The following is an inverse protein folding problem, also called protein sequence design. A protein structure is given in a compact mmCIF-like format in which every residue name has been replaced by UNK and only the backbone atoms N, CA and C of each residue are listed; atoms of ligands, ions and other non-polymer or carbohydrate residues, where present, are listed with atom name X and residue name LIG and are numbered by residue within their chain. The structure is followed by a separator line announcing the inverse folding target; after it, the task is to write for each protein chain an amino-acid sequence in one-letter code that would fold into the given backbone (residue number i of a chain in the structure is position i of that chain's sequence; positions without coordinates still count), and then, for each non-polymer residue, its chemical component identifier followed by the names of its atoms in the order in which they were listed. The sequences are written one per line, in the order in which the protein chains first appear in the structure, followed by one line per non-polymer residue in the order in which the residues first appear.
data_IF_953394083760
#
_entry.id   IF_953394083760
#
_cell.length_a   1.000
_cell.length_b   1.000
_cell.length_c   1.000
_cell.angle_alpha   90.00
_cell.angle_beta   90.00
_cell.angle_gamma   90.00
#
_symmetry.space_group_name_H-M   'P 1'
#
loop_
_entity.id
_entity.type
_entity.pdbx_description
1 polymer ?
#
# COMPACT_ATOMS: atom_id res chain seq x y z
N UNK A 1 22.74 -2.79 -23.82
CA UNK A 1 23.82 -1.36 -22.94
C UNK A 1 23.04 -1.50 -21.88
N UNK A 2 23.70 -1.78 -20.74
CA UNK A 2 23.08 -1.91 -19.07
C UNK A 2 22.40 -0.93 -18.85
N UNK A 3 21.93 -0.91 -18.57
CA UNK A 3 20.60 0.55 -17.87
C UNK A 3 21.03 0.99 -16.40
N UNK A 4 20.94 2.35 -16.72
CA UNK A 4 21.18 3.24 -15.44
C UNK A 4 19.85 3.98 -15.11
N UNK A 5 19.33 3.47 -13.55
CA UNK A 5 18.27 3.66 -13.12
C UNK A 5 18.34 4.80 -12.04
N UNK A 6 17.12 5.39 -12.06
CA UNK A 6 16.72 6.21 -11.43
C UNK A 6 15.16 5.75 -10.53
N UNK A 7 15.43 5.56 -9.03
CA UNK A 7 14.06 5.04 -8.76
C UNK A 7 13.33 6.62 -7.82
N UNK A 8 12.51 6.49 -7.94
CA UNK A 8 12.01 8.08 -7.43
C UNK A 8 10.84 7.57 -6.55
N UNK A 9 10.75 7.75 -5.42
CA UNK A 9 9.40 7.75 -4.30
C UNK A 9 9.05 9.31 -3.51
N UNK A 10 7.90 9.11 -3.15
CA UNK A 10 6.86 10.16 -2.36
C UNK A 10 7.93 10.46 -0.82
N UNK A 11 8.54 9.35 -0.57
CA UNK A 11 9.23 8.98 1.11
C UNK A 11 10.09 8.19 1.11
N UNK A 12 11.07 8.60 1.66
CA UNK A 12 12.26 7.49 2.39
C UNK A 12 11.80 6.58 3.74
N UNK A 13 12.49 5.12 3.52
CA UNK A 13 11.79 4.46 4.50
C UNK A 13 12.21 4.81 5.88
N UNK A 14 13.34 5.51 5.65
CA UNK A 14 14.30 5.93 6.83
C UNK A 14 13.23 7.05 7.31
N UNK A 15 11.98 7.55 7.45
CA UNK A 15 11.13 8.57 7.68
C UNK A 15 9.72 8.12 7.14
N UNK A 16 9.54 7.24 6.55
CA UNK A 16 8.18 6.98 6.41
C UNK A 16 8.04 5.41 5.76
N UNK A 17 7.21 4.57 6.57
CA UNK A 17 6.68 3.17 6.35
C UNK A 17 5.21 2.97 5.69
N UNK A 18 5.26 3.65 4.81
CA UNK A 18 4.49 3.34 3.60
C UNK A 18 4.52 2.04 2.94
N UNK A 19 3.39 1.03 2.37
CA UNK A 19 3.91 0.05 1.68
C UNK A 19 4.47 0.87 0.14
N UNK A 20 4.06 1.93 -0.32
CA UNK A 20 4.77 2.31 -1.47
C UNK A 20 6.01 2.83 -1.68
N UNK A 21 6.50 3.35 -0.58
CA UNK A 21 7.82 3.18 -0.17
C UNK A 21 8.92 2.41 0.28
N UNK A 22 8.23 1.77 0.60
CA UNK A 22 8.77 0.33 1.18
C UNK A 22 8.98 -0.64 -0.30
N UNK A 23 7.98 -0.94 -1.40
CA UNK A 23 8.05 -1.50 -2.38
C UNK A 23 8.94 -0.75 -3.37
N UNK A 24 9.10 0.67 -3.26
CA UNK A 24 10.60 1.51 -4.10
C UNK A 24 11.66 1.05 -3.70
N UNK A 25 12.09 1.13 -2.52
CA UNK A 25 13.15 0.93 -1.70
C UNK A 25 13.16 -0.91 -2.12
N UNK A 26 12.89 -1.04 -2.35
CA UNK A 26 12.79 -2.72 -2.35
C UNK A 26 13.39 -3.13 -2.97
N UNK A 27 12.71 -2.66 -4.47
CA UNK A 27 13.07 -2.63 -5.93
C UNK A 27 14.36 -1.71 -5.96
N UNK A 28 14.57 -0.59 -5.80
CA UNK A 28 15.73 -0.01 -5.70
C UNK A 28 16.65 -1.01 -5.21
N UNK A 29 16.96 -1.68 -3.88
CA UNK A 29 18.15 -2.71 -3.79
C UNK A 29 18.20 -3.78 -4.50
N UNK A 30 17.24 -4.01 -5.22
CA UNK A 30 17.00 -5.50 -5.89
C UNK A 30 17.90 -4.75 -7.34
N UNK A 31 17.41 -3.75 -7.70
CA UNK A 31 17.84 -3.32 -9.17
C UNK A 31 19.58 -3.59 -9.21
N UNK A 32 19.67 -3.06 -8.24
CA UNK A 32 21.70 -2.79 -7.92
C UNK A 32 22.05 -4.46 -7.94
N UNK A 33 21.48 -5.32 -7.75
CA UNK A 33 21.86 -6.88 -7.92
C UNK A 33 21.77 -7.33 -9.18
N UNK A 34 21.54 -6.82 -10.17
CA UNK A 34 21.39 -7.26 -11.29
C UNK A 34 22.53 -7.11 -12.41
N UNK A 35 22.61 -7.83 -12.89
CA UNK A 35 23.66 -7.84 -14.03
C UNK A 35 23.38 -7.07 -15.24
N UNK A 36 22.36 -6.53 -15.52
CA UNK A 36 21.75 -5.58 -16.56
C UNK A 36 21.83 -4.70 -16.19
N UNK A 37 21.64 -3.76 -14.83
CA UNK A 37 22.11 -2.76 -14.34
C UNK A 37 23.22 -2.35 -13.99
N UNK A 38 24.18 -1.01 -14.76
CA UNK A 38 24.98 -0.26 -15.05
C UNK A 38 25.26 0.23 -13.40
N UNK A 39 24.11 1.23 -13.23
CA UNK A 39 23.62 2.00 -11.85
C UNK A 39 22.64 2.37 -11.39
N UNK A 40 22.05 2.10 -10.33
CA UNK A 40 20.54 2.71 -9.93
C UNK A 40 20.91 3.61 -8.44
N UNK A 41 20.08 4.66 -8.77
CA UNK A 41 19.98 5.81 -7.71
C UNK A 41 18.27 5.98 -6.99
N UNK A 42 18.34 6.02 -5.75
CA UNK A 42 16.95 6.56 -5.15
C UNK A 42 17.00 7.79 -4.92
N UNK A 43 15.90 8.47 -5.21
CA UNK A 43 15.41 9.73 -4.84
C UNK A 43 13.83 10.11 -3.98
N UNK A 44 14.41 10.04 -3.11
CA UNK A 44 13.02 10.31 -2.40
C UNK A 44 12.48 11.62 -2.31
N UNK A 45 10.96 11.83 -1.65
CA UNK A 45 10.95 13.33 -0.96
C UNK A 45 10.82 13.20 0.49
N UNK A 46 11.80 14.40 0.77
CA UNK A 46 12.25 14.25 2.44
C UNK A 46 10.96 15.84 2.72
N UNK A 47 10.68 15.43 4.39
CA UNK A 47 10.10 16.01 5.10
C UNK A 47 10.63 16.90 6.07
N UNK A 48 11.49 17.89 6.43
CA UNK A 48 12.42 18.06 7.68
C UNK A 48 11.68 19.24 8.98
N UNK A 49 10.82 18.97 8.45
CA UNK A 49 9.40 19.67 9.60
C UNK A 49 9.62 21.68 9.65
N UNK A 50 10.21 22.15 8.29
CA UNK A 50 10.92 23.13 8.06
C UNK A 50 10.35 24.07 6.94
N UNK A 51 9.22 23.04 6.72
CA UNK A 51 8.68 23.64 5.23
C UNK A 51 9.70 22.96 3.67
N UNK A 52 9.11 23.06 2.62
CA UNK A 52 10.09 22.40 1.25
C UNK A 52 11.04 23.20 1.29
N UNK A 53 12.28 23.25 0.78
CA UNK A 53 13.04 24.31 0.25
C UNK A 53 13.12 23.89 -0.97
N UNK A 54 12.73 22.92 -1.93
CA UNK A 54 13.21 22.92 -3.24
C UNK A 54 14.95 22.22 -3.18
N UNK A 55 15.66 22.23 -2.36
CA UNK A 55 16.66 21.57 -1.97
C UNK A 55 16.79 19.66 -2.59
N UNK A 56 17.80 19.40 -3.45
CA UNK A 56 18.12 18.08 -3.52
C UNK A 56 19.64 18.34 -2.54
N UNK A 57 18.83 16.67 -1.75
CA UNK A 57 20.76 16.03 -1.01
C UNK A 57 21.25 15.00 -0.84
N UNK A 58 22.34 14.55 -0.72
CA UNK A 58 22.84 13.61 -0.47
C UNK A 58 22.20 12.67 0.64
N UNK A 59 21.63 11.61 0.87
CA UNK A 59 21.51 11.05 1.91
C UNK A 59 22.79 9.95 2.42
N UNK A 60 22.83 9.42 1.62
CA UNK A 60 23.98 8.52 1.40
C UNK A 60 24.65 7.91 0.23
N UNK A 61 25.56 7.12 -0.18
CA UNK A 61 25.79 6.40 -1.43
C UNK A 61 24.73 6.18 -2.52
N UNK A 62 24.30 6.91 -3.03
CA UNK A 62 23.14 6.47 -4.36
C UNK A 62 22.11 6.61 -3.74
N UNK A 63 21.67 7.45 -2.95
CA UNK A 63 19.82 8.40 -2.29
C UNK A 63 20.37 9.43 -1.77
N UNK A 64 19.17 9.91 -2.76
CA UNK A 64 19.21 11.47 -2.79
C UNK A 64 17.77 11.54 -2.30
N UNK A 65 17.58 13.20 -1.14
CA UNK A 65 17.06 13.48 -0.58
C UNK A 65 16.25 14.97 -1.29
N UNK A 66 14.88 15.02 -1.54
CA UNK A 66 14.12 16.29 -2.18
C UNK A 66 13.41 16.72 -1.28
N UNK A 67 13.66 17.85 -0.88
CA UNK A 67 12.79 18.99 -0.22
C UNK A 67 12.05 19.79 -1.08
N UNK A 68 10.34 19.07 -1.88
CA UNK A 68 9.66 18.85 -2.62
C UNK A 68 8.34 18.93 -1.40
N UNK A 69 7.00 19.75 -1.77
CA UNK A 69 6.01 20.12 -1.40
C UNK A 69 4.87 19.94 -2.55
N UNK A 70 3.52 19.96 -2.66
CA UNK A 70 2.76 20.21 -3.20
C UNK A 70 2.24 21.24 -3.02
N UNK A 71 1.63 22.51 -3.29
CA UNK A 71 0.61 23.92 -3.04
C UNK A 71 -0.81 23.94 -3.38
N UNK A 72 -0.95 23.07 -4.41
CA UNK A 72 -2.00 22.88 -5.29
C UNK A 72 -2.37 20.90 -4.98
N UNK A 73 -3.05 20.83 -3.57
CA UNK A 73 -3.03 19.02 -4.04
C UNK A 73 -4.44 18.96 -4.87
N UNK A 74 -5.25 19.63 -5.62
CA UNK A 74 -5.98 19.23 -6.59
C UNK A 74 -5.54 18.73 -8.03
N UNK A 75 -4.90 19.83 -8.28
CA UNK A 75 -4.02 19.43 -9.40
C UNK A 75 -2.78 18.56 -8.97
N UNK A 76 -1.88 18.59 -8.03
CA UNK A 76 -0.81 17.82 -7.80
C UNK A 76 0.40 18.77 -8.11
N UNK A 77 -0.01 20.20 -8.12
CA UNK A 77 1.48 20.85 -8.58
C UNK A 77 2.41 21.20 -7.18
N UNK A 78 3.64 21.40 -7.95
CA UNK A 78 4.62 21.45 -6.82
C UNK A 78 4.86 22.93 -6.82
N UNK A 79 5.10 23.32 -5.52
CA UNK A 79 5.38 23.95 -5.05
C UNK A 79 6.97 25.02 -5.47
N UNK A 80 8.12 24.50 -5.59
CA UNK A 80 8.92 24.61 -6.14
C UNK A 80 9.20 24.38 -7.52
N UNK A 81 8.59 25.96 -8.03
CA UNK A 81 8.80 25.32 -9.26
C UNK A 81 10.25 24.98 -10.01
N UNK A 82 11.08 26.12 -9.21
CA UNK A 82 12.47 26.24 -9.72
C UNK A 82 13.07 25.21 -9.55
N UNK A 83 13.01 24.67 -8.31
CA UNK A 83 14.04 23.44 -8.43
C UNK A 83 13.92 22.28 -9.27
N UNK A 84 12.94 22.13 -9.70
CA UNK A 84 11.99 21.18 -11.04
C UNK A 84 13.31 21.60 -12.09
N UNK A 85 13.37 22.58 -12.40
CA UNK A 85 14.36 23.34 -13.44
C UNK A 85 16.09 23.61 -13.10
N UNK A 86 16.12 23.46 -12.26
CA UNK A 86 17.66 23.88 -11.66
C UNK A 86 17.97 22.26 -10.73
N UNK A 87 17.72 22.12 -9.03
CA UNK A 87 17.99 21.37 -8.78
C UNK A 87 17.78 19.77 -9.39
N UNK A 88 16.66 19.34 -9.85
CA UNK A 88 16.13 18.36 -10.35
C UNK A 88 16.79 17.66 -11.40
N UNK A 89 16.65 19.40 -12.69
CA UNK A 89 17.34 18.94 -13.97
C UNK A 89 18.45 18.57 -13.98
N UNK A 90 19.31 19.45 -13.14
CA UNK A 90 21.02 18.98 -12.85
C UNK A 90 21.24 17.95 -12.31
N UNK A 91 20.57 16.69 -11.38
CA UNK A 91 20.79 15.53 -10.97
C UNK A 91 20.58 14.72 -12.26
N UNK A 92 19.10 15.19 -13.00
CA UNK A 92 18.85 14.26 -14.00
C UNK A 92 20.19 14.18 -15.24
N UNK A 93 20.81 15.56 -15.60
CA UNK A 93 22.07 15.40 -16.55
C UNK A 93 23.14 14.88 -15.97
N UNK A 94 23.72 14.99 -14.69
CA UNK A 94 24.70 14.74 -13.60
C UNK A 94 24.42 12.47 -13.54
N UNK A 95 23.16 12.30 -13.35
CA UNK A 95 23.21 10.78 -12.91
C UNK A 95 22.96 10.23 -14.22
N UNK A 96 22.77 10.92 -15.56
CA UNK A 96 21.77 10.32 -16.98
C UNK A 96 21.43 9.15 -16.80
N UNK A 97 20.45 8.82 -16.26
CA UNK A 97 19.82 7.59 -16.25
C UNK A 97 18.93 7.42 -17.68
N UNK A 98 18.59 6.01 -17.59
CA UNK A 98 18.23 5.71 -19.11
C UNK A 98 16.95 5.26 -18.92
N UNK A 99 16.69 4.96 -17.24
CA UNK A 99 15.21 5.04 -16.97
C UNK A 99 14.82 5.72 -15.36
N UNK A 100 13.50 6.22 -15.41
CA UNK A 100 13.56 7.15 -14.31
C UNK A 100 12.22 6.25 -14.25
N UNK A 101 12.23 5.21 -12.92
CA UNK A 101 11.00 4.60 -12.57
C UNK A 101 10.46 5.07 -11.15
N UNK A 102 9.74 6.00 -11.61
CA UNK A 102 8.56 6.38 -10.04
C UNK A 102 7.36 5.66 -9.62
N UNK A 103 7.78 5.65 -8.13
CA UNK A 103 6.49 4.95 -7.44
C UNK A 103 5.69 5.55 -7.29
N UNK A 104 5.77 7.14 -6.96
CA UNK A 104 4.40 8.16 -6.85
C UNK A 104 4.92 9.79 -7.09
N UNK A 105 3.64 10.39 -7.32
CA UNK A 105 3.54 12.05 -6.98
C UNK A 105 3.14 12.48 -6.47
N UNK A 106 2.77 11.92 -5.00
CA UNK A 106 2.31 12.84 -4.11
C UNK A 106 3.23 13.79 -3.33
N UNK A 107 3.31 14.78 -3.11
CA UNK A 107 4.02 15.87 -2.65
C UNK A 107 5.06 16.41 -3.69
N UNK A 108 5.64 15.55 -4.65
CA UNK A 108 6.16 15.69 -5.59
C UNK A 108 5.93 16.55 -6.54
N UNK A 109 4.85 16.63 -6.78
CA UNK A 109 4.37 16.93 -7.97
C UNK A 109 4.08 16.42 -9.60
N UNK A 110 3.54 16.99 -10.38
CA UNK A 110 3.69 15.77 -11.94
C UNK A 110 4.61 16.83 -12.82
N UNK A 111 4.76 17.76 -12.65
CA UNK A 111 5.62 18.97 -13.45
C UNK A 111 7.20 18.39 -13.29
N UNK A 112 7.72 17.46 -12.36
CA UNK A 112 8.87 16.32 -12.69
C UNK A 112 8.81 15.58 -14.54
N UNK A 113 8.07 15.28 -14.58
CA UNK A 113 7.73 14.06 -15.82
C UNK A 113 8.16 14.83 -17.00
N UNK A 114 7.99 16.35 -17.25
CA UNK A 114 8.57 16.77 -18.37
C UNK A 114 9.17 17.27 -18.08
N UNK A 115 10.20 17.99 -16.97
CA UNK A 115 11.76 18.42 -16.89
C UNK A 115 12.53 16.60 -17.58
N UNK A 116 12.10 15.58 -16.57
CA UNK A 116 12.76 14.48 -17.65
C UNK A 116 12.98 14.58 -18.82
N UNK A 117 12.00 14.79 -19.41
CA UNK A 117 11.74 14.67 -21.19
C UNK A 117 12.64 16.02 -21.90
N UNK A 118 12.40 16.85 -20.86
CA UNK A 118 13.13 18.19 -21.93
C UNK A 118 14.56 18.22 -21.26
N UNK A 119 14.90 17.52 -20.36
CA UNK A 119 16.42 17.07 -20.27
C UNK A 119 16.89 16.01 -21.28
N UNK A 120 16.08 15.06 -21.25
CA UNK A 120 16.32 14.12 -22.27
C UNK A 120 15.46 13.66 -22.83
N UNK A 121 14.66 13.90 -23.67
CA UNK A 121 13.71 12.62 -24.31
C UNK A 121 13.66 11.29 -24.74
N UNK A 122 14.66 10.80 -24.69
CA UNK A 122 15.52 9.07 -24.79
C UNK A 122 15.09 8.52 -23.47
N UNK A 123 14.93 9.04 -22.02
CA UNK A 123 15.13 8.62 -21.17
C UNK A 123 13.41 8.16 -20.56
N UNK A 124 13.16 6.56 -20.49
CA UNK A 124 12.22 6.25 -20.40
C UNK A 124 11.78 6.88 -18.94
N UNK A 125 10.44 6.39 -18.47
CA UNK A 125 9.23 6.44 -17.44
C UNK A 125 8.97 5.63 -17.27
N UNK A 126 9.06 5.22 -16.29
CA UNK A 126 8.09 3.59 -15.76
C UNK A 126 7.41 4.28 -14.35
N UNK A 127 5.98 4.50 -14.36
CA UNK A 127 5.25 4.68 -12.84
C UNK A 127 4.68 3.49 -12.36
N UNK A 128 5.09 3.09 -10.94
CA UNK A 128 4.38 2.09 -10.80
C UNK A 128 2.84 3.01 -9.76
N UNK A 129 2.01 2.33 -10.06
CA UNK A 129 0.89 3.10 -9.39
C UNK A 129 0.42 2.14 -7.85
N UNK A 130 0.06 3.19 -7.00
CA UNK A 130 -0.03 2.39 -6.11
C UNK A 130 -1.47 2.42 -5.32
N UNK A 131 -2.28 3.51 -5.93
CA UNK A 131 -3.17 4.11 -5.17
C UNK A 131 -4.16 4.70 -6.34
N UNK A 132 -5.24 5.09 -6.00
CA UNK A 132 -6.14 6.14 -6.62
C UNK A 132 -6.01 7.50 -7.33
N UNK A 133 -5.03 8.09 -6.97
CA UNK A 133 -4.75 9.71 -6.88
C UNK A 133 -5.09 10.84 -7.85
N UNK A 134 -5.08 9.86 -8.84
CA UNK A 134 -5.41 10.67 -10.39
C UNK A 134 -6.80 10.47 -10.20
N UNK A 135 -7.53 9.49 -9.76
CA UNK A 135 -9.08 9.20 -10.28
C UNK A 135 -10.00 9.71 -9.21
N UNK A 136 -9.14 9.54 -7.98
CA UNK A 136 -9.73 10.31 -7.19
C UNK A 136 -9.46 11.20 -6.36
N UNK A 137 -9.75 12.43 -5.64
CA UNK A 137 -8.99 13.81 -5.49
C UNK A 137 -9.50 13.52 -3.57
N UNK A 138 -9.87 12.65 -3.36
CA UNK A 138 -10.35 12.52 -1.65
C UNK A 138 -8.64 11.51 -1.34
N UNK A 139 -7.83 11.72 -1.35
CA UNK A 139 -6.52 11.35 -1.31
C UNK A 139 -6.58 9.73 -2.21
N UNK A 140 -7.10 9.85 -3.26
CA UNK A 140 -6.79 8.22 -3.67
C UNK A 140 -7.43 7.34 -3.08
N UNK A 141 -8.50 7.49 -1.82
CA UNK A 141 -9.39 6.56 -1.60
C UNK A 141 -10.36 5.92 -1.88
N UNK A 142 -10.88 6.43 -3.03
CA UNK A 142 -12.26 6.18 -3.46
C UNK A 142 -13.37 6.25 -2.47
N UNK A 143 -13.47 6.58 -1.51
CA UNK A 143 -14.65 6.99 -0.94
C UNK A 143 -15.24 8.25 -0.80
N UNK A 144 -16.75 8.42 -0.42
CA UNK A 144 -17.28 9.41 -0.60
C UNK A 144 -17.20 10.09 0.53
N UNK A 145 -17.15 11.41 0.83
CA UNK A 145 -16.35 11.87 1.79
C UNK A 145 -17.79 12.54 2.86
N UNK A 146 -18.76 12.34 2.71
CA UNK A 146 -19.95 12.51 3.35
C UNK A 146 -20.63 11.63 3.66
N UNK A 147 -20.79 10.60 2.85
CA UNK A 147 -21.50 9.28 3.04
C UNK A 147 -20.99 8.01 3.50
N UNK A 148 -19.38 8.15 3.59
CA UNK A 148 -18.31 6.89 3.57
C UNK A 148 -18.48 5.58 2.74
N UNK A 149 -19.24 6.16 1.25
CA UNK A 149 -19.65 4.65 0.27
C UNK A 149 -18.70 4.89 -0.31
N UNK A 150 -18.20 3.57 -0.73
CA UNK A 150 -17.54 3.38 -1.97
C UNK A 150 -17.46 3.96 -3.19
N UNK A 151 -16.60 4.35 -3.92
CA UNK A 151 -17.00 4.80 -5.37
C UNK A 151 -16.13 4.23 -5.85
N UNK A 152 -16.75 3.81 -7.53
CA UNK A 152 -16.31 3.35 -8.25
C UNK A 152 -15.49 3.88 -9.49
N UNK A 153 -16.07 4.97 -9.52
CA UNK A 153 -14.97 5.75 -10.78
C UNK A 153 -15.08 7.46 -10.50
N UNK A 154 -14.75 7.87 -11.09
CA UNK A 154 -14.71 9.46 -11.59
C UNK A 154 -15.65 9.69 -12.16
N UNK A 155 -16.60 10.81 -11.65
CA UNK A 155 -17.55 11.59 -12.08
C UNK A 155 -17.68 13.04 -11.24
N UNK A 156 -17.60 13.59 -12.89
CA UNK A 156 -17.42 15.37 -12.66
C UNK A 156 -18.26 16.25 -11.86
N UNK A 157 -19.56 15.24 -11.69
CA UNK A 157 -20.79 15.75 -10.79
C UNK A 157 -20.77 15.09 -9.56
N UNK A 158 -20.72 13.87 -9.72
CA UNK A 158 -20.15 13.27 -8.09
C UNK A 158 -19.45 13.61 -7.65
N UNK A 159 -18.23 13.99 -7.92
CA UNK A 159 -16.78 14.43 -7.67
C UNK A 159 -17.05 15.74 -6.76
N UNK A 160 -17.63 16.82 -7.46
CA UNK A 160 -18.28 18.29 -6.74
C UNK A 160 -19.18 17.81 -5.25
N UNK A 161 -19.97 16.63 -5.27
CA UNK A 161 -20.50 16.55 -3.77
C UNK A 161 -19.54 16.35 -3.27
N UNK A 162 -18.07 15.64 -3.40
CA UNK A 162 -17.73 15.50 -2.32
C UNK A 162 -16.99 16.56 -1.70
N UNK A 163 -16.68 17.25 -2.39
CA UNK A 163 -15.90 18.92 -2.85
C UNK A 163 -16.54 19.82 -3.62
N UNK A 164 -17.75 20.70 -2.60
CA UNK A 164 -18.10 21.68 -3.27
C UNK A 164 -17.63 23.14 -3.01
N UNK A 165 -16.37 22.80 -3.26
CA UNK A 165 -15.77 24.14 -3.41
C UNK A 165 -14.95 24.50 -4.87
N UNK A 166 -15.03 22.84 -5.37
CA UNK A 166 -14.63 22.51 -6.99
C UNK A 166 -16.04 22.98 -7.61
N UNK A 167 -15.84 23.05 -8.87
CA UNK A 167 -16.78 22.88 -9.74
C UNK A 167 -16.90 21.66 -10.46
N UNK A 168 -17.71 21.04 -11.88
CA UNK A 168 -17.72 19.92 -12.72
C UNK A 168 -16.65 20.49 -13.54
N UNK A 169 -16.32 21.89 -14.31
CA UNK A 169 -15.10 22.01 -14.77
C UNK A 169 -13.39 21.73 -13.97
N UNK A 170 -13.54 22.32 -12.95
CA UNK A 170 -12.33 22.01 -11.83
C UNK A 170 -12.13 20.52 -12.17
N UNK A 171 -12.86 19.71 -12.37
CA UNK A 171 -13.13 17.79 -11.82
C UNK A 171 -12.38 17.69 -13.45
N UNK A 172 -13.13 18.30 -14.35
CA UNK A 172 -12.20 18.09 -15.76
C UNK A 172 -11.12 18.86 -16.17
N UNK A 173 -11.01 19.32 -15.70
CA UNK A 173 -9.15 20.37 -16.15
C UNK A 173 -8.12 19.55 -15.18
N UNK A 174 -8.63 19.02 -14.00
CA UNK A 174 -7.72 17.77 -12.94
C UNK A 174 -7.59 16.57 -14.11
N UNK A 175 -8.84 16.50 -14.57
CA UNK A 175 -7.94 14.70 -15.25
C UNK A 175 -7.57 15.24 -16.28
N UNK A 176 -8.12 16.78 -17.31
CA UNK A 176 -6.76 16.52 -18.53
C UNK A 176 -5.53 17.18 -18.09
N UNK A 177 -5.20 18.15 -17.07
CA UNK A 177 -3.95 17.81 -16.40
C UNK A 177 -3.02 16.95 -16.03
N UNK A 178 -4.36 15.95 -15.29
CA UNK A 178 -3.32 14.30 -14.88
C UNK A 178 -2.94 13.81 -16.52
N UNK A 179 -4.22 12.78 -17.02
CA UNK A 179 -4.00 13.28 -18.69
C UNK A 179 -2.88 13.50 -19.23
N UNK A 180 -2.33 14.55 -19.44
CA UNK A 180 -1.33 15.69 -20.41
C UNK A 180 0.08 14.80 -19.58
N UNK A 181 0.47 15.08 -18.37
CA UNK A 181 1.62 14.45 -17.65
C UNK A 181 1.55 12.69 -17.92
N UNK A 182 0.87 12.14 -17.94
CA UNK A 182 0.70 10.67 -18.19
C UNK A 182 1.33 10.30 -19.20
N UNK A 183 0.73 11.09 -20.22
CA UNK A 183 1.01 10.97 -21.83
C UNK A 183 2.68 10.70 -21.85
N UNK A 184 3.16 11.39 -20.77
CA UNK A 184 4.69 11.58 -20.95
C UNK A 184 5.59 10.24 -20.27
N UNK A 185 4.96 9.28 -19.35
CA UNK A 185 5.20 8.31 -19.41
C UNK A 185 4.93 7.15 -20.16
N UNK A 186 6.18 6.46 -20.26
CA UNK A 186 6.52 5.32 -21.37
C UNK A 186 5.49 4.08 -20.71
N UNK A 187 5.21 3.38 -19.72
CA UNK A 187 4.58 2.50 -18.99
C UNK A 187 4.52 2.53 -17.58
N UNK A 188 3.18 2.41 -17.34
CA UNK A 188 2.36 2.10 -16.09
C UNK A 188 2.98 0.59 -15.73
N UNK A 189 2.98 0.67 -14.30
CA UNK A 189 2.75 -0.81 -13.51
C UNK A 189 1.65 -0.69 -12.69
N UNK A 190 0.56 -1.43 -12.50
CA UNK A 190 -0.31 -1.73 -10.86
C UNK A 190 0.05 -2.76 -10.39
N UNK A 191 0.56 -3.01 -9.05
CA UNK A 191 0.46 -4.44 -8.55
C UNK A 191 -0.79 -5.21 -8.58
N UNK A 192 -1.59 -5.51 -9.32
CA UNK A 192 -3.08 -5.52 -9.01
C UNK A 192 -4.13 -5.75 -10.00
N UNK A 193 -4.67 -6.59 -10.85
CA UNK A 193 -5.39 -6.30 -11.83
C UNK A 193 -6.29 -5.69 -11.24
N UNK A 194 -6.91 -5.48 -10.08
CA UNK A 194 -7.91 -4.56 -9.65
C UNK A 194 -7.86 -2.90 -9.52
N UNK A 195 -6.29 -2.64 -9.48
CA UNK A 195 -6.30 -1.51 -9.76
C UNK A 195 -5.52 -0.90 -11.32
N UNK A 196 -5.22 -1.94 -11.85
CA UNK A 196 -4.86 -1.66 -13.14
C UNK A 196 -6.14 -1.66 -14.04
N UNK A 197 -7.64 -2.31 -13.65
CA UNK A 197 -8.58 -1.90 -14.71
C UNK A 197 -9.37 -0.45 -13.82
N UNK A 198 -8.93 0.03 -12.47
CA UNK A 198 -9.44 1.58 -12.41
C UNK A 198 -8.86 2.01 -12.88
N UNK A 199 -7.40 2.29 -13.10
CA UNK A 199 -6.98 3.22 -14.27
C UNK A 199 -7.43 3.06 -15.83
N UNK A 200 -7.66 1.98 -15.83
CA UNK A 200 -8.32 1.49 -17.71
C UNK A 200 -9.58 2.22 -17.86
N UNK A 201 -10.65 1.97 -16.59
CA UNK A 201 -12.07 2.77 -16.33
C UNK A 201 -11.86 3.74 -16.98
N UNK A 202 -10.65 4.85 -15.99
CA UNK A 202 -10.68 6.07 -15.74
C UNK A 202 -10.06 6.39 -17.28
N UNK A 203 -9.41 6.10 -18.19
CA UNK A 203 -9.15 6.12 -19.39
C UNK A 203 -7.63 6.18 -20.03
N UNK A 204 -6.96 5.38 -19.03
CA UNK A 204 -5.46 4.63 -18.98
C UNK A 204 -5.60 3.58 -20.40
N UNK A 205 -4.86 4.06 -21.51
CA UNK A 205 -4.66 2.80 -22.79
C UNK A 205 -4.30 1.31 -21.68
N UNK A 206 -5.51 0.14 -21.94
CA UNK A 206 -4.89 -0.89 -21.96
C UNK A 206 -3.10 -1.46 -22.11
N UNK A 207 -2.83 -1.31 -22.93
CA UNK A 207 -1.88 -1.47 -23.62
C UNK A 207 -0.50 -0.70 -23.33
N UNK A 208 -0.75 0.43 -22.28
CA UNK A 208 0.33 0.99 -21.12
C UNK A 208 0.77 0.81 -19.82
N UNK A 209 -0.55 -0.09 -19.54
CA UNK A 209 -0.27 -0.79 -18.11
C UNK A 209 -0.69 -2.54 -18.09
N UNK A 210 0.70 -2.65 -17.04
CA UNK A 210 0.60 -4.12 -16.72
C UNK A 210 1.04 -4.35 -15.77
N UNK A 211 0.55 -5.29 -15.03
CA UNK A 211 0.24 -6.15 -13.91
C UNK A 211 1.68 -6.63 -13.21
N UNK A 212 1.93 -6.22 -12.50
CA UNK A 212 3.60 -6.69 -11.82
C UNK A 212 3.04 -6.31 -10.38
N UNK A 213 3.26 -7.54 -9.52
CA UNK A 213 3.12 -7.34 -7.89
C UNK A 213 4.12 -7.38 -7.39
N UNK A 214 4.34 -6.86 -6.06
CA UNK A 214 5.25 -5.75 -5.50
C UNK A 214 6.02 -7.41 -4.82
N UNK A 215 7.23 -7.06 -4.90
CA UNK A 215 8.31 -8.05 -4.46
C UNK A 215 8.30 -8.30 -2.94
N UNK A 216 8.66 -9.26 -2.62
CA UNK A 216 8.73 -9.66 -0.93
C UNK A 216 10.16 -9.90 -0.77
N UNK A 217 10.43 -10.24 -0.01
CA UNK A 217 11.97 -11.00 0.99
C UNK A 217 11.83 -12.45 0.44
N UNK A 218 12.89 -13.51 0.51
CA UNK A 218 13.25 -14.51 -0.25
C UNK A 218 14.00 -15.53 1.31
N UNK A 219 13.01 -15.20 2.39
CA UNK A 219 12.94 -15.82 3.33
C UNK A 219 12.15 -17.10 3.56
N UNK A 220 12.55 -18.82 3.68
CA UNK A 220 11.76 -19.40 4.07
C UNK A 220 10.86 -19.30 4.89
N UNK A 221 9.42 -19.67 4.24
CA UNK A 221 8.47 -20.03 5.38
C UNK A 221 8.40 -20.26 7.01
N UNK A 222 7.99 -19.45 7.74
CA UNK A 222 8.25 -19.92 9.27
C UNK A 222 7.48 -21.24 9.72
N UNK A 223 7.97 -21.83 10.38
CA UNK A 223 7.05 -22.77 11.33
C UNK A 223 5.76 -22.41 11.80
N UNK A 224 4.86 -23.38 11.46
CA UNK A 224 3.63 -23.06 12.61
C UNK A 224 4.20 -22.97 14.06
N UNK A 225 3.51 -21.85 14.86
CA UNK A 225 3.19 -21.83 16.42
C UNK A 225 3.17 -23.52 16.52
N UNK A 226 3.94 -23.25 17.86
CA UNK A 226 4.03 -24.80 18.17
C UNK A 226 2.38 -24.68 19.56
N UNK A 227 1.40 -25.78 19.65
CA UNK A 227 0.40 -25.67 20.25
C UNK A 227 0.71 -26.67 21.22
N UNK A 228 0.09 -26.43 22.46
CA UNK A 228 0.07 -27.13 23.81
C UNK A 228 -0.83 -28.23 23.75
N UNK A 229 -1.11 -29.34 24.31
CA UNK A 229 -1.81 -29.86 23.90
C UNK A 229 -3.54 -29.34 24.40
N UNK A 230 -4.58 -30.20 23.31
CA UNK A 230 -5.77 -29.31 23.76
C UNK A 230 -5.66 -27.69 22.99
N UNK A 231 -4.53 -27.48 22.50
CA UNK A 231 -4.46 -25.78 21.62
C UNK A 231 -5.12 -26.03 20.76
N UNK A 232 -5.89 -24.87 20.14
CA UNK A 232 -6.24 -24.77 18.73
C UNK A 232 -5.50 -23.80 17.97
N UNK A 233 -5.71 -23.20 16.47
CA UNK A 233 -5.06 -22.40 15.96
C UNK A 233 -6.33 -21.21 16.30
N UNK A 234 -5.80 -20.38 17.05
CA UNK A 234 -7.04 -19.54 17.36
C UNK A 234 -6.40 -18.35 17.84
N UNK A 235 -5.37 -17.68 17.80
CA UNK A 235 -4.48 -16.74 17.51
C UNK A 235 -4.40 -15.75 15.94
N UNK A 236 -5.42 -14.70 16.28
CA UNK A 236 -5.38 -13.97 14.96
C UNK A 236 -4.69 -12.68 15.42
N UNK A 237 -3.73 -12.18 14.02
CA UNK A 237 -3.32 -10.65 14.19
C UNK A 237 -3.74 -10.23 13.57
N UNK A 238 -3.83 -8.78 14.01
CA UNK A 238 -4.13 -7.25 13.00
C UNK A 238 -2.63 -6.72 13.12
N UNK A 239 -2.04 -6.41 11.22
CA UNK A 239 -0.77 -5.92 11.72
C UNK A 239 -1.21 -4.49 10.53
N UNK A 240 -0.69 -3.64 10.76
CA UNK A 240 -0.52 -2.23 10.13
C UNK A 240 -1.83 -1.10 10.75
N UNK A 241 -1.67 0.07 10.10
CA UNK A 241 -2.04 1.34 10.33
C UNK A 241 -3.29 0.98 11.11
N UNK A 242 -4.03 1.90 12.31
CA UNK A 242 -5.21 1.68 13.06
C UNK A 242 -6.45 2.80 12.37
N UNK A 243 -6.89 3.06 11.66
CA UNK A 243 -7.69 4.14 10.93
C UNK A 243 -8.83 3.36 10.08
N UNK A 244 -9.74 4.52 10.49
CA UNK A 244 -11.23 3.98 10.14
C UNK A 244 -11.12 3.15 9.09
N UNK A 245 -10.69 3.30 7.98
CA UNK A 245 -10.38 2.28 6.37
C UNK A 245 -10.09 1.13 7.01
N UNK A 246 -9.37 0.76 7.88
CA UNK A 246 -8.50 -0.94 8.06
C UNK A 246 -9.24 -1.67 8.74
N UNK A 247 -10.79 -0.90 9.21
CA UNK A 247 -11.53 -2.30 9.88
C UNK A 247 -11.25 -2.86 10.87
N UNK A 248 -10.60 -2.14 11.83
CA UNK A 248 -10.13 -2.78 12.88
C UNK A 248 -11.63 -3.07 13.92
N UNK A 249 -11.92 -1.43 13.71
CA UNK A 249 -13.24 -1.60 14.78
C UNK A 249 -14.45 -2.79 14.15
N UNK A 250 -14.21 -2.90 13.05
CA UNK A 250 -15.47 -4.03 12.41
C UNK A 250 -15.28 -5.15 13.46
N UNK A 251 -13.55 -6.05 13.22
CA UNK A 251 -13.39 -7.13 14.24
C UNK A 251 -13.62 -6.87 15.89
N UNK A 252 -13.38 -5.63 16.11
CA UNK A 252 -13.78 -5.95 17.98
C UNK A 252 -15.14 -6.00 17.99
N UNK A 253 -15.86 -4.98 17.16
CA UNK A 253 -17.28 -5.31 17.02
C UNK A 253 -17.44 -6.66 17.27
N UNK A 254 -17.33 -7.48 16.01
CA UNK A 254 -17.69 -8.81 15.97
C UNK A 254 -17.30 -9.89 17.41
N UNK A 255 -16.39 -9.38 17.84
CA UNK A 255 -15.74 -10.07 19.07
C UNK A 255 -16.55 -9.33 20.23
N UNK A 256 -16.97 -8.53 20.04
CA UNK A 256 -18.52 -8.05 21.42
C UNK A 256 -19.25 -8.83 21.21
N UNK A 257 -19.89 -9.15 19.94
CA UNK A 257 -21.18 -9.37 20.04
C UNK A 257 -21.03 -10.66 19.61
N UNK A 258 -19.98 -11.70 20.08
CA UNK A 258 -19.94 -12.87 20.20
C UNK A 258 -20.34 -13.71 21.52
N UNK A 259 -21.64 -14.44 21.38
CA UNK A 259 -21.15 -15.36 22.92
C UNK A 259 -19.93 -15.58 24.07
N UNK A 260 -19.89 -15.00 25.19
CA UNK A 260 -18.53 -14.87 26.11
C UNK A 260 -17.90 -16.12 25.75
N UNK A 261 -18.69 -17.36 25.85
CA UNK A 261 -17.97 -19.00 25.83
C UNK A 261 -17.62 -18.89 24.33
N UNK A 262 -17.82 -18.74 23.26
CA UNK A 262 -17.13 -18.26 22.11
C UNK A 262 -15.93 -17.57 21.64
N UNK A 263 -16.28 -16.84 22.21
CA UNK A 263 -15.11 -15.26 21.99
C UNK A 263 -13.67 -15.65 23.23
N UNK A 264 -13.84 -16.25 24.04
CA UNK A 264 -13.36 -16.53 24.98
C UNK A 264 -11.77 -17.37 24.16
N UNK A 265 -12.49 -18.36 23.51
CA UNK A 265 -11.51 -19.36 22.96
C UNK A 265 -10.78 -18.46 21.95
N UNK A 266 -10.89 -17.56 21.33
CA UNK A 266 -9.79 -16.50 20.16
C UNK A 266 -9.10 -15.30 20.91
N UNK A 267 -7.99 -15.15 20.61
CA UNK A 267 -6.72 -13.85 20.73
C UNK A 267 -6.70 -13.44 19.87
N UNK A 268 -7.41 -12.01 19.71
CA UNK A 268 -6.37 -11.52 18.44
C UNK A 268 -5.39 -10.25 19.11
N UNK A 269 -4.35 -10.46 18.57
CA UNK A 269 -3.36 -9.69 18.64
C UNK A 269 -2.96 -8.10 18.16
N UNK A 270 -3.16 -6.84 18.46
CA UNK A 270 -3.24 -5.84 17.28
C UNK A 270 -1.75 -5.44 17.76
N UNK A 271 -0.82 -5.49 15.69
CA UNK A 271 0.06 -5.18 15.75
C UNK A 271 0.33 -3.81 15.16
N UNK A 272 -0.08 -2.95 15.73
CA UNK A 272 -0.63 -1.36 14.96
C UNK A 272 -0.41 0.14 15.45
N UNK A 273 -0.32 1.00 14.59
CA UNK A 273 0.19 2.19 15.10
C UNK A 273 -0.65 3.23 14.37
N UNK A 274 -0.62 4.98 14.82
CA UNK A 274 -1.57 5.85 14.47
C UNK A 274 -3.11 5.74 14.54
N UNK A 275 -3.23 5.25 16.10
CA UNK A 275 -4.79 5.51 16.24
C UNK A 275 -4.72 6.85 17.11
N UNK A 276 -3.88 7.34 17.78
CA UNK A 276 -3.68 9.07 18.26
C UNK A 276 -4.04 9.83 17.54
N UNK A 277 -3.70 10.05 16.20
CA UNK A 277 -3.87 11.09 14.74
C UNK A 277 -5.19 10.68 14.25
N UNK A 278 -5.84 9.85 14.66
CA UNK A 278 -7.31 9.18 14.16
C UNK A 278 -8.49 10.39 14.98
N UNK A 279 -9.25 10.79 13.91
CA UNK A 279 -10.41 11.84 15.03
C UNK A 279 -11.15 11.32 16.11
N UNK A 280 -11.62 12.36 16.90
CA UNK A 280 -11.79 11.88 18.11
C UNK A 280 -12.62 10.83 18.68
N UNK A 281 -14.09 10.73 17.15
CA UNK A 281 -14.74 10.12 17.26
C UNK A 281 -14.45 8.45 16.83
N UNK A 282 -13.98 8.23 15.95
CA UNK A 282 -13.06 7.09 16.10
C UNK A 282 -12.22 6.47 16.98
N UNK A 283 -11.84 7.01 17.49
CA UNK A 283 -10.61 6.86 18.86
C UNK A 283 -11.45 6.21 20.00
N UNK A 284 -12.37 7.07 20.24
CA UNK A 284 -13.00 6.66 21.23
C UNK A 284 -14.07 5.60 21.14
N UNK A 285 -14.72 5.17 19.93
CA UNK A 285 -14.85 3.94 19.26
C UNK A 285 -14.38 3.16 19.47
N UNK A 286 -13.32 3.15 18.95
CA UNK A 286 -11.67 1.85 19.22
C UNK A 286 -11.94 1.56 20.49
N UNK A 287 -11.49 2.56 21.51
CA UNK A 287 -10.95 2.43 23.12
C UNK A 287 -12.66 1.81 23.96
N UNK A 288 -13.74 2.17 23.41
CA UNK A 288 -15.06 1.71 23.98
C UNK A 288 -14.85 -0.04 23.36
N UNK A 289 -14.74 -0.23 22.47
CA UNK A 289 -14.54 -1.37 21.83
C UNK A 289 -13.36 -2.34 22.19
N UNK A 290 -12.39 -1.56 22.40
CA UNK A 290 -11.57 -3.01 23.06
C UNK A 290 -11.21 -2.93 24.35
N UNK A 291 -11.52 -2.07 25.01
CA UNK A 291 -11.09 -2.12 26.36
C UNK A 291 -12.08 -3.47 27.42
N UNK A 292 -13.20 -3.97 27.08
CA UNK A 292 -13.52 -5.12 27.35
C UNK A 292 -13.35 -6.27 27.25
N UNK A 293 -12.38 -6.20 25.84
CA UNK A 293 -11.94 -7.61 24.78
C UNK A 293 -10.62 -7.88 25.94
N UNK A 294 -9.77 -6.56 26.33
CA UNK A 294 -8.84 -6.62 27.00
C UNK A 294 -8.66 -7.31 28.35
N UNK A 295 -9.91 -6.89 29.16
CA UNK A 295 -9.87 -7.38 30.02
C UNK A 295 -10.76 -8.81 30.34
N UNK A 296 -10.68 -9.06 29.57
CA UNK A 296 -11.26 -10.88 29.42
C UNK A 296 -10.03 -11.41 28.66
N UNK A 297 -9.09 -10.78 28.14
CA UNK A 297 -8.11 -11.62 27.62
C UNK A 297 -8.36 -11.67 26.37
N UNK A 298 -9.15 -11.63 25.14
CA UNK A 298 -9.52 -11.50 24.02
C UNK A 298 -8.47 -11.10 23.17
N UNK A 299 -8.44 -9.67 23.23
CA UNK A 299 -7.56 -8.97 22.83
C UNK A 299 -6.28 -8.64 23.31
N UNK A 300 -5.35 -8.58 22.80
CA UNK A 300 -3.83 -8.56 23.08
C UNK A 300 -3.20 -6.81 22.30
N UNK A 301 -3.07 -5.79 22.99
CA UNK A 301 -3.11 -4.64 22.51
C UNK A 301 -1.23 -4.87 22.21
N UNK A 302 -0.66 -5.01 21.21
CA UNK A 302 0.77 -5.04 21.07
C UNK A 302 1.50 -3.91 20.92
N UNK A 303 0.81 -3.04 20.08
CA UNK A 303 1.00 -1.50 19.46
C UNK A 303 2.38 -1.83 18.28
N UNK A 304 3.05 -0.58 18.40
CA UNK A 304 3.56 -0.16 16.87
C UNK A 304 4.50 -1.29 16.53
N UNK A 305 5.65 -1.49 15.44
CA UNK A 305 6.49 -2.27 15.18
C UNK A 305 7.50 -1.91 13.94
N UNK A 306 9.20 -2.38 14.27
CA UNK A 306 9.75 -1.83 12.93
C UNK A 306 9.78 -2.89 11.83
N UNK A 307 9.99 -2.94 10.85
CA UNK A 307 9.19 -3.98 9.58
C UNK A 307 10.86 -5.30 10.00
N UNK A 308 11.70 -5.11 10.67
CA UNK A 308 12.33 -5.79 11.20
C UNK A 308 12.16 -6.91 11.98
N UNK A 309 10.52 -6.32 13.02
CA UNK A 309 10.37 -7.15 14.08
C UNK A 309 8.93 -8.08 13.34
N UNK A 310 8.40 -7.67 12.06
CA UNK A 310 7.18 -8.28 11.56
C UNK A 310 7.09 -9.89 11.54
N UNK A 311 8.44 -10.21 10.91
CA UNK A 311 8.90 -11.97 11.08
C UNK A 311 8.32 -12.58 12.28
N UNK A 312 9.02 -12.18 13.05
CA UNK A 312 8.70 -12.48 14.46
C UNK A 312 7.43 -12.49 15.32
N UNK A 313 6.76 -11.35 14.66
CA UNK A 313 5.66 -10.88 15.89
C UNK A 313 4.51 -12.25 14.80
N UNK A 314 4.48 -11.98 13.50
CA UNK A 314 3.67 -12.76 12.96
C UNK A 314 3.91 -14.40 13.24
N UNK A 315 5.18 -15.13 13.56
CA UNK A 315 5.52 -16.18 14.20
C UNK A 315 4.39 -16.15 15.50
N UNK A 316 4.21 -15.74 16.03
CA UNK A 316 3.41 -15.78 17.41
C UNK A 316 1.65 -15.83 17.31
N UNK A 317 1.33 -15.71 15.79
CA UNK A 317 -0.23 -15.99 15.53
C UNK A 317 -0.05 -16.86 13.96
N UNK A 318 -1.61 -17.74 14.44
CA UNK A 318 -2.03 -18.48 13.69
C UNK A 318 -2.88 -18.04 12.12
N UNK A 319 -3.15 -17.17 12.13
CA UNK A 319 -4.09 -16.09 11.16
C UNK A 319 -3.82 -14.71 11.18
N UNK A 320 -3.67 -13.73 9.90
CA UNK A 320 -3.45 -12.37 9.92
C UNK A 320 -5.27 -12.26 9.24
N UNK A 321 -5.26 -11.20 10.20
CA UNK A 321 -6.85 -10.34 9.76
C UNK A 321 -6.35 -9.13 8.87
N UNK A 322 -7.62 -8.91 7.75
CA UNK A 322 -7.21 -7.53 6.56
C UNK A 322 -8.42 -7.54 6.65
N UNK A 323 -9.40 -6.68 7.69
CA UNK A 323 -10.40 -6.50 7.86
C UNK A 323 -11.35 -5.06 6.90
N UNK A 324 -10.19 -4.55 6.12
CA UNK A 324 -10.22 -3.12 5.19
C UNK A 324 -11.57 -2.79 5.39
N UNK A 325 -12.17 -2.29 4.96
CA UNK A 325 -13.29 -1.69 4.12
C UNK A 325 -13.30 -0.62 3.40
N UNK A 326 -12.38 -0.34 2.78
CA UNK A 326 -12.11 0.15 1.43
C UNK A 326 -11.59 -0.37 0.44
N UNK A 327 -11.16 0.22 -1.04
CA UNK A 327 -10.50 0.01 -1.74
C UNK A 327 -8.80 -0.65 -1.82
N UNK A 328 -8.45 -1.64 -1.14
CA UNK A 328 -7.00 -1.83 -0.94
C UNK A 328 -6.67 -2.34 -2.56
N UNK A 329 -5.14 -1.76 -3.11
CA UNK A 329 -5.13 -2.20 -3.97
C UNK A 329 -4.41 -3.40 -3.93
N UNK A 330 -3.03 -3.44 -3.18
CA UNK A 330 -2.25 -4.55 -2.87
C UNK A 330 -1.56 -4.36 -1.43
N UNK A 331 -2.39 -4.89 -0.43
CA UNK A 331 -1.78 -4.59 0.71
C UNK A 331 -0.78 -5.59 1.46
N UNK A 332 0.41 -4.98 1.26
CA UNK A 332 1.53 -5.72 1.72
C UNK A 332 1.72 -7.25 2.93
N UNK A 333 0.81 -6.41 3.54
CA UNK A 333 0.77 -7.62 4.95
C UNK A 333 0.06 -8.63 4.45
N UNK A 334 -0.89 -8.77 3.59
CA UNK A 334 -1.34 -10.38 2.99
C UNK A 334 -0.29 -10.97 2.16
N UNK A 335 0.51 -10.49 1.19
CA UNK A 335 2.13 -11.13 0.98
C UNK A 335 3.15 -11.44 1.81
N UNK A 336 3.23 -10.47 3.07
CA UNK A 336 4.19 -10.98 3.81
C UNK A 336 3.84 -11.84 4.95
N UNK A 337 1.87 -11.68 5.07
CA UNK A 337 1.38 -13.40 5.65
C UNK A 337 2.11 -14.15 5.15
N UNK A 338 1.74 -14.25 3.80
CA UNK A 338 1.81 -15.52 3.12
C UNK A 338 3.44 -15.77 2.85
N UNK A 339 4.34 -14.54 3.10
CA UNK A 339 6.06 -15.02 3.34
C UNK A 339 6.27 -16.03 4.25
N UNK A 340 5.39 -15.61 5.44
CA UNK A 340 4.91 -16.36 6.70
C UNK A 340 4.74 -17.62 6.73
N UNK A 341 4.04 -18.31 5.77
CA UNK A 341 2.91 -19.11 5.94
C UNK A 341 1.77 -19.11 6.80
N UNK A 342 1.26 -18.05 6.60
CA UNK A 342 0.09 -17.46 7.46
C UNK A 342 -0.95 -17.24 6.49
N UNK A 343 -2.30 -18.36 6.70
CA UNK A 343 -3.44 -18.33 6.08
C UNK A 343 -3.71 -16.83 6.36
N UNK A 344 -5.20 -16.38 5.66
CA UNK A 344 -5.53 -14.89 6.40
C UNK A 344 -7.28 -15.45 6.41
N UNK A 345 -8.07 -14.05 7.13
CA UNK A 345 -9.17 -13.51 6.60
C UNK A 345 -9.10 -12.29 6.16
N UNK A 346 -9.98 -12.12 5.05
CA UNK A 346 -9.79 -10.41 4.46
C UNK A 346 -11.08 -9.85 4.15
N UNK A 347 -11.34 -8.87 4.01
CA UNK A 347 -12.47 -8.34 3.07
C UNK A 347 -12.52 -8.99 1.70
N UNK A 348 -13.69 -9.47 0.84
CA UNK A 348 -13.80 -9.75 -0.10
C UNK A 348 -14.11 -8.71 -0.92
N UNK A 349 -13.44 -7.45 -1.35
CA UNK A 349 -13.22 -6.53 -1.80
C UNK A 349 -11.92 -6.23 -2.62
N UNK A 350 -11.78 -5.62 -3.22
CA UNK A 350 -10.74 -4.93 -4.00
C UNK A 350 -9.53 -5.63 -4.25
N UNK A 351 -8.03 -5.25 -4.16
CA UNK A 351 -7.01 -6.15 -4.02
C UNK A 351 -6.75 -7.38 -2.91
N UNK A 352 -7.83 -7.12 -1.65
CA UNK A 352 -7.78 -8.29 -0.88
C UNK A 352 -8.17 -9.36 -1.29
N UNK A 353 -9.60 -9.03 -2.53
CA UNK A 353 -10.19 -10.05 -2.64
C UNK A 353 -9.12 -11.13 -3.98
N UNK A 354 -8.62 -10.40 -4.77
CA UNK A 354 -7.77 -10.87 -5.75
C UNK A 354 -6.30 -11.48 -5.24
N UNK A 355 -5.99 -10.93 -3.90
CA UNK A 355 -4.70 -11.72 -3.47
C UNK A 355 -4.76 -13.01 -2.74
N UNK A 356 -6.48 -13.30 -2.14
CA UNK A 356 -6.56 -14.18 -1.12
C UNK A 356 -7.30 -15.05 -1.92
N UNK A 357 -7.45 -16.36 -2.28
CA UNK A 357 -8.01 -17.29 -3.20
C UNK A 357 -9.12 -18.20 -1.76
N UNK A 358 -10.52 -17.72 -1.86
CA UNK A 358 -11.46 -18.50 -1.07
C UNK A 358 -11.29 -19.80 -0.38
N UNK A 359 -11.39 -19.87 0.26
CA UNK A 359 -11.20 -21.72 1.00
C UNK A 359 -9.82 -22.18 0.58
N UNK A 360 -8.72 -21.70 -0.46
CA UNK A 360 -7.44 -21.89 -0.82
C UNK A 360 -6.07 -21.72 0.04
N UNK A 361 -6.20 -20.29 0.55
CA UNK A 361 -5.22 -19.81 0.59
C UNK A 361 -5.49 -18.72 1.86
N UNK A 362 -7.31 -18.60 2.13
CA UNK A 362 -7.48 -17.91 3.22
C UNK A 362 -8.92 -17.73 3.26
N UNK A 363 -9.91 -16.77 3.58
CA UNK A 363 -11.02 -16.75 3.54
C UNK A 363 -11.59 -15.24 3.23
N UNK A 364 -12.56 -15.01 3.03
CA UNK A 364 -13.30 -14.24 2.36
C UNK A 364 -14.30 -13.89 3.32
N UNK A 365 -14.33 -12.39 3.75
CA UNK A 365 -15.66 -12.42 5.05
C UNK A 365 -16.19 -11.01 4.14
N UNK A 366 -17.15 -10.71 4.19
CA UNK A 366 -18.18 -9.56 3.84
C UNK A 366 -17.63 -7.92 4.18
N UNK A 367 -17.04 -6.97 3.57
CA UNK A 367 -16.69 -5.79 3.98
C UNK A 367 -17.19 -5.26 4.89
N UNK A 368 -16.97 -4.99 6.38
CA UNK A 368 -17.81 -4.31 7.00
C UNK A 368 -19.04 -4.65 8.10
N UNK A 369 -19.22 -6.35 7.87
CA UNK A 369 -19.90 -7.41 8.22
C UNK A 369 -19.78 -7.97 9.17
N UNK A 370 -19.79 -7.40 10.32
CA UNK A 370 -19.67 -7.65 11.65
C UNK A 370 -20.25 -8.87 12.36
N UNK A 371 -20.87 -9.34 11.57
CA UNK A 371 -21.57 -10.43 11.96
C UNK A 371 -20.92 -11.65 10.95
N UNK A 372 -20.53 -11.36 9.63
CA UNK A 372 -19.78 -12.26 8.77
C UNK A 372 -18.41 -12.22 9.57
N UNK A 373 -17.36 -11.29 10.33
CA UNK A 373 -16.52 -11.80 11.07
C UNK A 373 -16.19 -12.58 12.25
N UNK A 374 -17.53 -12.50 12.83
CA UNK A 374 -17.47 -13.04 14.01
C UNK A 374 -17.74 -14.70 13.54
N UNK A 375 -18.89 -14.80 12.58
CA UNK A 375 -18.80 -16.64 11.71
C UNK A 375 -17.32 -16.77 11.28
N UNK A 376 -17.23 -16.29 10.44
CA UNK A 376 -15.46 -16.78 9.49
C UNK A 376 -14.32 -16.95 10.99
N UNK A 377 -14.16 -15.92 12.24
CA UNK A 377 -13.16 -16.38 13.11
C UNK A 377 -13.79 -17.25 14.14
N UNK A 378 -15.26 -17.56 14.25
CA UNK A 378 -15.54 -18.89 14.91
C UNK A 378 -15.35 -20.32 14.42
N UNK A 379 -15.27 -20.37 12.76
CA UNK A 379 -15.13 -21.29 11.75
C UNK A 379 -13.89 -21.67 11.76
N UNK A 380 -12.74 -21.09 11.67
CA UNK A 380 -11.34 -20.44 11.85
C UNK A 380 -11.31 -21.94 12.63
N UNK A 381 -11.57 -21.04 14.21
CA UNK A 381 -10.72 -22.25 15.23
C UNK A 381 -11.96 -23.47 15.94
N UNK A 382 -13.08 -23.36 15.17
CA UNK A 382 -14.20 -24.60 15.22
C UNK A 382 -13.96 -25.68 14.29
N UNK A 383 -12.95 -25.68 13.51
CA UNK A 383 -12.27 -26.17 12.26
C UNK A 383 -11.01 -26.80 12.38
N UNK A 384 -10.11 -27.58 13.21
CA UNK A 384 -9.00 -27.53 13.25
C UNK A 384 -8.09 -28.39 12.23
N UNK A 385 -8.86 -28.43 11.21
CA UNK A 385 -7.91 -29.11 9.87
C UNK A 385 -7.90 -28.08 8.94
N UNK A 386 -8.82 -26.94 8.58
CA UNK A 386 -8.69 -26.06 8.00
C UNK A 386 -7.48 -25.18 7.66
N UNK A 387 -6.96 -24.69 9.17
CA UNK A 387 -5.52 -24.16 9.39
C UNK A 387 -4.52 -24.69 8.54
N UNK A 388 -4.29 -25.87 8.42
CA UNK A 388 -3.18 -26.85 7.36
C UNK A 388 -3.44 -27.03 6.20
N UNK A 389 -4.89 -26.80 5.65
CA UNK A 389 -5.38 -26.97 4.09
C UNK A 389 -5.02 -25.86 3.68
N UNK A 390 -5.47 -24.51 4.26
CA UNK A 390 -4.99 -23.29 3.93
C UNK A 390 -3.86 -23.06 3.74
N UNK A 391 -2.97 -23.28 4.68
CA UNK A 391 -1.46 -23.24 4.53
C UNK A 391 -0.36 -23.79 3.61
N UNK A 392 -0.89 -25.32 3.32
CA UNK A 392 -0.43 -25.81 2.70
C UNK A 392 -0.64 -25.57 0.95
N UNK A 393 -1.14 -24.67 0.83
CA UNK A 393 -2.11 -24.32 -0.69
C UNK A 393 -1.53 -22.76 -0.70
N UNK A 394 -0.53 -22.27 0.24
CA UNK A 394 -0.22 -20.49 0.34
C UNK A 394 0.89 -20.93 -0.78
N UNK A 395 0.99 -19.90 -2.11
CA UNK A 395 1.94 -20.11 -3.22
C UNK A 395 2.88 -18.75 -2.22
N UNK A 396 4.37 -19.25 -2.46
CA UNK A 396 5.49 -18.04 -2.12
C UNK A 396 4.89 -16.60 -2.99
N UNK A 397 5.03 -15.35 -2.76
CA UNK A 397 4.67 -14.51 -3.59
C UNK A 397 6.28 -14.12 -4.00
N UNK A 398 6.31 -13.52 -5.15
CA UNK A 398 7.34 -13.22 -6.03
C UNK A 398 8.57 -12.18 -5.29
N UNK A 399 10.00 -13.12 -5.26
CA UNK A 399 10.65 -12.22 -4.58
C UNK A 399 11.30 -10.89 -5.33
N UNK A 400 11.81 -10.06 -5.07
CA UNK A 400 12.12 -8.76 -5.06
C UNK A 400 13.36 -8.86 -6.24
N UNK A 401 13.87 -9.51 -5.78
CA UNK A 401 15.19 -9.61 -7.32
C UNK A 401 14.72 -10.29 -8.25
N UNK A 402 13.36 -11.26 -8.63
CA UNK A 402 12.65 -11.70 -10.00
C UNK A 402 11.62 -10.87 -9.93
N UNK A 403 11.17 -9.71 -9.16
CA UNK A 403 10.43 -8.74 -9.79
C UNK A 403 11.55 -7.48 -10.68
N UNK A 404 12.29 -7.31 -10.22
CA UNK A 404 13.42 -6.75 -10.94
C UNK A 404 13.81 -7.20 -11.97
N UNK A 405 14.01 -8.02 -12.18
CA UNK A 405 14.01 -8.85 -13.94
C UNK A 405 12.64 -8.52 -14.26
N UNK A 406 11.58 -8.66 -14.18
CA UNK A 406 10.05 -8.49 -14.72
C UNK A 406 10.36 -7.47 -15.12
N UNK A 407 10.79 -5.83 -14.07
CA UNK A 407 11.08 -4.80 -14.50
C UNK A 407 12.07 -4.45 -15.65
N UNK A 408 12.86 -5.07 -15.38
CA UNK A 408 14.04 -4.52 -16.41
C UNK A 408 13.63 -4.95 -17.64
N UNK A 409 12.95 -6.44 -18.18
CA UNK A 409 12.03 -6.75 -19.14
C UNK A 409 11.18 -6.10 -19.67
N UNK A 410 10.77 -5.21 -19.03
CA UNK A 410 9.75 -4.19 -20.20
C UNK A 410 10.08 -2.69 -19.97
N UNK A 411 11.66 -2.37 -19.48
CA UNK A 411 12.52 -1.30 -20.08
C UNK A 411 13.20 -1.27 -21.29
N UNK A 412 13.37 -2.33 -21.59
CA UNK A 412 14.22 -3.06 -22.72
C UNK A 412 13.02 -2.53 -24.12
#
# INVERSE_FOLDING_TARGET
MKQRILVMAHGHPDFSLGGGEIAAYNLFKAYRRQAEVEHAWFLARADRGRGATGIISLRRTDEYLWEQAVHDWHMMKAVHQDSLTTWFADLIRSLQPTVVHTHHYAHLGLEYLRVIKQVNPAIRIVMTLHEYMAICRNNGQMIKTGSFKLCSRESFDECRQCFPQQTAEDFWLRKHYFTRHFDLVDRFVAPSEFLRQRYIDWGLAPERIVVIENGQGDEPPLPPRPLAEGEMRNRFGFFGQITPFKGLDVVLQALNDMPKSERKKIVLEVHGANLEFQPAEYRQKVEALREPLIKQGVVQWVGPYQPHELRSRMAGVDWVVVPSIWWENSPMVIQEAFVCGRPLLVSDIGGMKEKVTDGINGLHVSAGGVFGWANAMRSAVGTPSIWGQLREKITRPISNDAVAVVHLALQL
#
